data_IF_205100112004
#
_entry.id   IF_205100112004
#
_cell.length_a   1.000
_cell.length_b   1.000
_cell.length_c   1.000
_cell.angle_alpha   90.00
_cell.angle_beta   90.00
_cell.angle_gamma   90.00
#
_symmetry.space_group_name_H-M   'P 1'
#
loop_
_entity.id
_entity.type
_entity.pdbx_description
1 polymer ?
#
# COMPACT_ATOMS: atom_id res chain seq x y z
N UNK A 1 7.28 -12.32 -6.27
CA UNK A 1 6.20 -13.31 -6.59
C UNK A 1 5.50 -12.82 -7.12
N UNK A 2 4.79 -14.29 -8.35
CA UNK A 2 3.89 -13.65 -9.46
C UNK A 2 2.87 -14.55 -8.66
N UNK A 3 1.80 -14.09 -8.47
CA UNK A 3 0.21 -14.55 -8.18
C UNK A 3 -0.41 -14.41 -9.58
N UNK A 4 -0.48 -14.25 -10.75
CA UNK A 4 -1.39 -14.09 -11.89
C UNK A 4 -1.38 -15.00 -12.84
N UNK A 5 -0.80 -15.98 -12.18
CA UNK A 5 -0.67 -17.54 -12.85
C UNK A 5 -2.07 -18.07 -12.86
N UNK A 6 -2.42 -17.49 -11.71
CA UNK A 6 -3.99 -18.40 -11.03
C UNK A 6 -5.20 -17.81 -11.52
N UNK A 7 -5.74 -18.07 -12.80
CA UNK A 7 -6.63 -17.70 -13.68
C UNK A 7 -7.94 -18.71 -13.73
N UNK A 8 -7.81 -19.59 -13.11
CA UNK A 8 -8.20 -20.84 -13.09
C UNK A 8 -9.93 -20.15 -12.73
N UNK A 9 -11.05 -20.37 -13.59
CA UNK A 9 -12.60 -19.94 -12.83
C UNK A 9 -12.43 -20.53 -11.46
N UNK A 10 -12.25 -22.20 -11.12
CA UNK A 10 -12.97 -22.93 -10.09
C UNK A 10 -12.20 -22.33 -9.07
N UNK A 11 -10.68 -21.55 -8.90
CA UNK A 11 -10.36 -20.96 -7.45
C UNK A 11 -10.94 -19.54 -7.20
N UNK A 12 -11.00 -18.88 -8.37
CA UNK A 12 -11.50 -17.57 -8.23
C UNK A 12 -13.33 -17.51 -7.78
N UNK A 13 -13.69 -18.79 -8.11
CA UNK A 13 -14.93 -18.51 -7.70
C UNK A 13 -15.32 -19.01 -6.30
N UNK A 14 -14.04 -19.85 -5.89
CA UNK A 14 -14.28 -20.26 -4.28
C UNK A 14 -13.77 -19.30 -3.82
N UNK A 15 -12.65 -18.55 -4.30
CA UNK A 15 -12.36 -17.37 -3.65
C UNK A 15 -13.54 -16.64 -3.20
N UNK A 16 -14.21 -16.41 -4.22
CA UNK A 16 -15.76 -15.29 -3.74
C UNK A 16 -16.58 -15.72 -3.30
N UNK A 17 -16.78 -17.12 -2.99
CA UNK A 17 -17.44 -17.41 -2.19
C UNK A 17 -17.31 -17.65 -0.97
N UNK A 18 -15.88 -17.61 -0.68
CA UNK A 18 -15.68 -17.99 1.22
C UNK A 18 -15.87 -16.16 1.23
N UNK A 19 -15.70 -15.37 0.88
CA UNK A 19 -16.69 -14.05 1.33
C UNK A 19 -15.04 -13.02 0.92
N UNK A 20 -14.94 -11.38 1.77
CA UNK A 20 -14.08 -10.57 1.33
C UNK A 20 -12.85 -10.97 1.54
N UNK A 21 -11.79 -10.95 1.23
CA UNK A 21 -10.68 -11.11 1.43
C UNK A 21 -9.82 -10.06 1.68
N UNK A 22 -9.18 -9.45 2.39
CA UNK A 22 -8.42 -8.25 2.73
C UNK A 22 -7.03 -8.43 2.94
N UNK A 23 -6.49 -7.56 2.24
CA UNK A 23 -4.88 -7.96 2.36
C UNK A 23 -4.15 -6.59 3.46
N UNK A 24 -3.42 -7.06 4.25
CA UNK A 24 -2.46 -6.10 4.75
C UNK A 24 -1.24 -5.64 3.85
N UNK A 25 -1.49 -4.58 2.90
CA UNK A 25 -0.63 -4.24 2.28
C UNK A 25 1.03 -3.82 2.53
N UNK A 26 1.23 -3.58 3.64
CA UNK A 26 2.63 -2.93 4.25
C UNK A 26 3.00 -4.15 5.16
N UNK A 27 4.01 -3.50 5.32
CA UNK A 27 4.82 -3.85 6.79
C UNK A 27 5.71 -2.74 7.40
N UNK A 28 5.68 -2.98 9.00
CA UNK A 28 6.53 -2.47 9.69
C UNK A 28 7.54 -1.56 9.30
N UNK A 29 8.52 -2.48 8.83
CA UNK A 29 9.93 -2.26 8.56
C UNK A 29 10.21 -2.15 7.18
N UNK A 30 9.35 -1.86 6.40
CA UNK A 30 9.66 -1.37 5.11
C UNK A 30 11.02 -0.29 5.08
N UNK A 31 11.56 -0.33 3.80
CA UNK A 31 12.73 0.56 3.69
C UNK A 31 11.95 2.39 3.20
N UNK A 32 12.37 2.67 4.20
CA UNK A 32 12.27 4.14 3.63
C UNK A 32 12.66 5.07 2.78
N UNK A 33 12.01 4.62 1.25
CA UNK A 33 12.71 4.89 0.06
C UNK A 33 11.36 5.49 -0.86
N UNK A 34 10.14 5.44 -0.33
CA UNK A 34 8.90 6.34 -1.07
C UNK A 34 8.62 5.47 -2.11
N UNK A 35 8.90 4.00 -2.37
CA UNK A 35 8.58 3.05 -3.54
C UNK A 35 7.68 2.69 -3.25
N UNK A 36 6.50 2.44 -2.33
CA UNK A 36 5.60 1.85 -1.66
C UNK A 36 4.11 1.33 -2.68
N UNK A 37 3.96 2.99 -2.96
CA UNK A 37 2.82 3.21 -3.86
C UNK A 37 2.77 3.20 -5.29
N UNK A 38 4.00 3.06 -6.23
CA UNK A 38 4.95 2.34 -6.98
C UNK A 38 4.26 0.77 -6.95
N UNK A 39 4.88 0.37 -6.00
CA UNK A 39 4.81 -1.35 -6.04
C UNK A 39 3.43 -1.54 -5.75
N UNK A 40 2.95 -1.78 -5.34
CA UNK A 40 1.16 -1.53 -5.21
C UNK A 40 0.41 -1.29 -6.54
N UNK A 41 1.11 -0.20 -7.17
CA UNK A 41 0.93 -0.31 -8.72
C UNK A 41 0.91 -0.90 -9.60
N UNK A 42 1.78 -1.43 -9.51
CA UNK A 42 2.70 -2.29 -10.36
C UNK A 42 2.21 -3.53 -10.14
N UNK A 43 1.89 -4.31 -9.20
CA UNK A 43 1.44 -5.25 -8.88
C UNK A 43 -0.15 -5.34 -8.62
N UNK A 44 -0.95 -4.26 -8.85
CA UNK A 44 -2.22 -4.36 -8.61
C UNK A 44 -3.26 -5.73 -9.26
N UNK A 45 -2.80 -5.81 -10.15
CA UNK A 45 -3.55 -6.75 -11.07
C UNK A 45 -3.17 -8.14 -9.94
N UNK A 46 -2.18 -8.05 -10.37
CA UNK A 46 -1.29 -9.53 -9.33
C UNK A 46 -2.37 -9.98 -8.19
N UNK A 47 -3.01 -9.11 -7.30
CA UNK A 47 -3.55 -9.00 -5.98
C UNK A 47 -4.55 -8.99 -6.05
N UNK A 48 -5.49 -8.68 -7.63
CA UNK A 48 -6.78 -8.42 -7.99
C UNK A 48 -6.57 -10.26 -8.64
N UNK A 49 -6.02 -10.40 -9.25
CA UNK A 49 -6.00 -11.97 -9.42
C UNK A 49 -6.24 -13.24 -8.62
N UNK A 50 -5.61 -12.61 -7.50
CA UNK A 50 -5.68 -13.82 -5.95
C UNK A 50 -7.05 -13.91 -4.94
N UNK A 51 -7.87 -12.99 -5.98
CA UNK A 51 -9.10 -12.67 -5.22
C UNK A 51 -9.04 -11.46 -3.95
N UNK A 52 -8.20 -11.11 -4.27
CA UNK A 52 -8.28 -9.84 -3.02
C UNK A 52 -9.01 -8.89 -3.16
N UNK A 53 -10.26 -8.46 -2.28
CA UNK A 53 -11.07 -7.35 -2.52
C UNK A 53 -11.19 -6.56 -1.68
N UNK A 54 -10.13 -6.06 -1.18
CA UNK A 54 -9.41 -4.40 -0.52
C UNK A 54 -8.27 -5.07 0.41
N UNK A 55 -8.02 -3.70 0.04
CA UNK A 55 -6.09 -3.75 1.10
C UNK A 55 -6.19 -2.58 1.89
N UNK A 56 -5.54 -2.82 2.99
CA UNK A 56 -5.15 -2.49 4.08
C UNK A 56 -3.90 -1.45 3.85
N UNK A 57 -4.39 -0.31 3.41
CA UNK A 57 -3.26 0.78 3.52
C UNK A 57 -2.36 0.79 4.69
N UNK A 58 -1.02 1.45 4.43
CA UNK A 58 -0.51 2.60 5.90
C UNK A 58 -1.15 3.01 5.67
N UNK A 59 -1.15 4.86 6.67
CA UNK A 59 -1.49 5.96 6.85
C UNK A 59 -0.45 6.66 5.67
N UNK A 60 -1.37 7.14 4.54
CA UNK A 60 -1.00 8.06 3.68
C UNK A 60 -0.42 9.50 4.21
N UNK A 61 -0.62 10.14 5.19
CA UNK A 61 -0.43 11.40 5.72
C UNK A 61 1.21 11.51 6.55
N UNK A 62 1.61 12.67 6.33
CA UNK A 62 2.75 12.70 6.68
C UNK A 62 3.12 12.38 7.96
N UNK A 63 4.00 11.76 8.43
CA UNK A 63 4.03 11.24 9.70
C UNK A 63 5.67 12.23 10.52
N UNK A 64 5.13 12.35 11.84
CA UNK A 64 6.48 13.19 12.43
C UNK A 64 7.89 12.82 12.41
N UNK A 65 7.99 11.92 12.13
CA UNK A 65 9.16 11.41 11.11
C UNK A 65 9.84 11.07 9.98
N UNK A 66 8.38 11.27 9.40
CA UNK A 66 8.68 12.07 8.27
C UNK A 66 8.69 10.91 7.20
N UNK A 67 10.05 10.69 6.43
CA UNK A 67 10.08 9.06 5.40
C UNK A 67 10.33 8.65 6.00
N UNK A 68 10.57 8.45 7.36
CA UNK A 68 11.07 7.10 7.86
C UNK A 68 10.12 6.77 9.38
N UNK A 69 8.78 7.95 9.23
CA UNK A 69 7.82 7.42 10.10
C UNK A 69 7.07 6.22 9.15
N UNK A 70 6.35 5.19 9.95
CA UNK A 70 5.48 4.01 9.29
C UNK A 70 3.82 4.93 9.20
N UNK A 71 3.65 6.20 10.00
CA UNK A 71 2.50 6.96 9.47
C UNK A 71 1.38 7.13 10.73
N UNK A 72 1.64 6.10 11.69
CA UNK A 72 0.92 6.02 13.17
C UNK A 72 1.49 7.28 14.36
N UNK A 73 2.63 8.02 13.74
CA UNK A 73 2.88 9.02 14.25
C UNK A 73 2.45 10.67 13.86
N UNK A 74 1.36 11.31 13.66
CA UNK A 74 0.68 12.04 12.97
C UNK A 74 1.53 13.26 12.87
N UNK A 75 1.76 14.02 11.90
CA UNK A 75 2.02 14.64 12.03
C UNK A 75 1.63 16.29 11.09
N UNK A 76 1.25 15.91 10.07
CA UNK A 76 -0.21 16.57 9.34
C UNK A 76 -1.02 15.94 8.62
N UNK A 77 -2.72 15.52 8.70
CA UNK A 77 -3.22 14.76 8.02
C UNK A 77 -3.40 15.25 6.69
N UNK A 78 -3.15 16.42 6.41
CA UNK A 78 -3.44 17.28 4.91
C UNK A 78 -2.17 17.01 4.12
N UNK A 79 -1.16 16.81 4.68
CA UNK A 79 0.21 16.50 3.58
C UNK A 79 0.37 15.07 3.09
N UNK A 80 0.28 14.66 2.33
CA UNK A 80 0.16 13.13 1.43
C UNK A 80 0.84 13.10 0.86
N UNK A 81 2.49 13.51 1.06
CA UNK A 81 3.55 13.59 0.54
C UNK A 81 3.64 14.83 -0.42
N UNK A 82 2.88 15.83 -0.13
CA UNK A 82 3.08 16.96 -1.42
C UNK A 82 4.14 18.10 -1.07
N UNK A 83 4.29 18.33 0.70
CA UNK A 83 4.83 19.22 1.44
C UNK A 83 6.18 18.90 1.79
N UNK A 84 7.13 19.73 1.73
CA UNK A 84 8.77 19.54 2.37
C UNK A 84 8.44 19.81 3.42
N UNK A 85 8.40 19.07 4.53
CA UNK A 85 7.92 19.06 6.05
C UNK A 85 8.54 17.54 6.46
N UNK A 86 8.73 18.00 7.71
CA UNK A 86 9.47 16.73 8.47
C UNK A 86 10.88 16.12 8.20
N UNK A 87 11.28 16.84 6.81
CA UNK A 87 12.61 16.61 6.27
C UNK A 87 12.69 16.25 5.31
N UNK A 88 11.20 15.84 4.05
CA UNK A 88 11.21 15.08 2.95
C UNK A 88 9.65 15.76 2.50
N UNK A 89 9.85 15.49 1.09
CA UNK A 89 8.45 15.85 0.71
C UNK A 89 7.49 14.58 0.62
N UNK A 90 8.30 12.84 0.23
CA UNK A 90 7.59 12.24 0.42
C UNK A 90 7.24 11.52 1.54
N UNK A 91 6.35 11.05 1.79
CA UNK A 91 6.26 9.39 2.88
C UNK A 91 7.34 8.88 2.78
N UNK A 92 6.97 7.81 3.83
CA UNK A 92 8.04 6.63 3.55
C UNK A 92 7.49 5.50 2.24
N UNK A 93 6.32 5.84 2.15
CA UNK A 93 5.38 4.91 1.13
C UNK A 93 5.64 5.77 -0.44
N UNK A 94 5.39 6.91 -0.45
CA UNK A 94 5.40 8.03 -2.27
C UNK A 94 5.22 9.47 -1.20
N UNK A 95 4.90 10.05 -2.85
CA UNK A 95 4.05 11.26 -3.27
C UNK A 95 2.25 11.06 -2.98
N UNK A 96 1.84 12.25 -3.12
CA UNK A 96 0.40 12.53 -2.98
C UNK A 96 -0.11 11.98 -4.18
N UNK A 97 0.63 12.14 -5.42
CA UNK A 97 0.50 11.98 -6.99
C UNK A 97 0.47 10.55 -7.39
N UNK A 98 1.57 9.92 -6.50
CA UNK A 98 1.20 8.32 -7.11
C UNK A 98 0.10 7.62 -6.21
#
# INVERSE_FOLDING_TARGET
MRVNETTDPALASSVMEAGPLILQAFAWDMAPDASHWRYLAAHAQEIADLGVTAIWLPPAYKGHEGINDVGYGVYDLYDLGEFDQRGSVPTKYGTKDE
#
